data_IF_184113602923
#
_entry.id   IF_184113602923
#
_cell.length_a   1.000
_cell.length_b   1.000
_cell.length_c   1.000
_cell.angle_alpha   90.00
_cell.angle_beta   90.00
_cell.angle_gamma   90.00
#
_symmetry.space_group_name_H-M   'P 1'
#
loop_
_entity.id
_entity.type
_entity.pdbx_description
1 polymer ?
#
# COMPACT_ATOMS: atom_id res chain seq x y z
N UNK A 1 -49.42 48.60 -59.90
CA UNK A 1 -49.96 48.78 -58.59
C UNK A 1 -48.28 48.27 -57.46
N UNK A 2 -47.53 49.36 -58.10
CA UNK A 2 -47.24 50.42 -57.20
C UNK A 2 -46.75 50.50 -56.10
N UNK A 3 -46.21 50.82 -54.79
CA UNK A 3 -45.33 51.21 -53.73
C UNK A 3 -44.13 50.21 -53.07
N UNK A 4 -43.03 50.52 -52.85
CA UNK A 4 -41.80 51.86 -53.10
C UNK A 4 -40.31 52.01 -52.46
N UNK A 5 -39.79 52.26 -53.08
CA UNK A 5 -38.52 53.33 -52.43
C UNK A 5 -37.89 52.99 -50.51
N UNK A 6 -36.68 52.87 -50.04
CA UNK A 6 -35.76 53.44 -50.90
C UNK A 6 -34.74 53.48 -49.63
N UNK A 7 -33.21 53.42 -50.29
CA UNK A 7 -32.13 53.50 -49.77
C UNK A 7 -32.19 54.48 -48.28
N UNK A 8 -30.61 53.90 -47.07
CA UNK A 8 -30.16 54.66 -46.71
C UNK A 8 -28.42 54.26 -45.84
N UNK A 9 -27.76 54.96 -46.46
CA UNK A 9 -26.31 55.03 -45.74
C UNK A 9 -26.04 55.17 -44.20
N UNK A 10 -25.26 55.15 -44.13
CA UNK A 10 -23.98 55.62 -43.40
C UNK A 10 -22.98 54.64 -42.79
N UNK A 11 -21.50 55.09 -42.53
CA UNK A 11 -20.39 55.27 -42.57
C UNK A 11 -19.64 55.58 -41.01
N UNK A 12 -18.85 54.49 -40.78
CA UNK A 12 -17.32 54.76 -39.99
C UNK A 12 -17.85 54.98 -39.19
N UNK A 13 -16.67 54.40 -38.31
CA UNK A 13 -15.64 55.73 -36.97
C UNK A 13 -14.95 53.66 -35.90
N UNK A 14 -13.94 53.36 -36.72
CA UNK A 14 -12.43 53.06 -35.85
C UNK A 14 -12.13 53.16 -34.53
N UNK A 15 -11.15 52.35 -34.22
CA UNK A 15 -10.15 52.23 -33.55
C UNK A 15 -10.27 52.49 -31.59
N UNK A 16 -9.96 51.18 -31.29
CA UNK A 16 -9.06 51.06 -30.37
C UNK A 16 -9.09 49.97 -29.18
N UNK A 17 -8.09 49.19 -29.45
CA UNK A 17 -7.31 48.64 -27.92
C UNK A 17 -7.92 48.51 -26.94
N UNK A 18 -7.32 46.53 -26.81
CA UNK A 18 -6.76 46.37 -25.67
C UNK A 18 -7.51 44.71 -25.32
N UNK A 19 -6.84 43.44 -25.06
CA UNK A 19 -5.48 43.27 -24.56
C UNK A 19 -5.30 42.24 -24.60
N UNK A 20 -4.17 41.66 -24.49
CA UNK A 20 -3.34 40.10 -24.29
C UNK A 20 -4.14 39.36 -23.60
N UNK A 21 -5.12 37.86 -24.40
CA UNK A 21 -5.11 36.85 -23.16
C UNK A 21 -4.57 35.65 -23.83
N UNK A 22 -3.80 35.15 -23.28
CA UNK A 22 -2.89 34.90 -21.99
C UNK A 22 -3.26 33.70 -22.33
N UNK A 23 -1.85 32.77 -22.82
CA UNK A 23 -1.17 31.03 -22.52
C UNK A 23 -1.44 31.24 -21.02
N UNK A 24 -2.32 29.63 -20.97
CA UNK A 24 -3.26 29.41 -19.60
C UNK A 24 -4.30 28.53 -19.87
N UNK A 25 -3.41 27.14 -20.69
CA UNK A 25 -4.06 26.23 -20.34
C UNK A 25 -2.67 25.38 -19.96
N UNK A 26 -2.44 25.57 -19.10
CA UNK A 26 -1.55 24.49 -17.82
C UNK A 26 -2.56 23.54 -17.31
N UNK A 27 -2.95 22.32 -18.47
CA UNK A 27 -3.91 21.86 -17.80
C UNK A 27 -2.93 20.87 -15.82
N UNK A 28 -3.59 21.40 -15.20
CA UNK A 28 -2.92 21.24 -13.76
C UNK A 28 -3.16 19.69 -13.37
N UNK A 29 -3.05 19.12 -14.16
CA UNK A 29 -2.61 17.26 -13.76
C UNK A 29 -1.42 17.18 -13.40
N UNK A 30 -1.09 17.60 -12.03
CA UNK A 30 0.18 17.01 -11.20
C UNK A 30 -0.28 16.35 -10.60
N UNK A 31 0.09 15.15 -11.60
CA UNK A 31 0.16 14.06 -10.74
C UNK A 31 1.75 14.30 -9.47
N UNK A 32 0.91 13.68 -8.31
CA UNK A 32 1.89 13.71 -7.03
C UNK A 32 3.10 12.94 -7.42
N UNK A 33 3.73 13.40 -8.46
CA UNK A 33 5.23 13.20 -9.16
C UNK A 33 5.80 12.77 -7.44
N UNK A 34 6.38 11.73 -7.22
CA UNK A 34 6.77 11.19 -5.79
C UNK A 34 7.63 12.13 -5.31
N UNK A 35 7.91 12.54 -4.83
CA UNK A 35 9.02 13.33 -4.31
C UNK A 35 9.86 12.95 -3.82
N UNK A 36 11.02 13.01 -4.44
CA UNK A 36 12.55 12.32 -3.67
C UNK A 36 12.81 12.70 -2.42
N UNK A 37 12.66 12.31 -1.51
CA UNK A 37 13.32 12.53 -0.32
C UNK A 37 14.38 13.09 0.13
N UNK A 38 14.25 14.09 0.83
CA UNK A 38 15.13 15.11 1.08
C UNK A 38 16.59 14.10 1.44
N UNK A 39 17.89 14.73 1.79
CA UNK A 39 18.77 13.57 1.86
C UNK A 39 19.01 13.60 3.70
N UNK A 40 19.21 12.95 4.36
CA UNK A 40 18.86 12.38 5.48
C UNK A 40 18.00 12.72 6.10
N UNK A 41 16.62 12.52 5.45
CA UNK A 41 15.48 12.09 5.78
C UNK A 41 15.48 10.45 6.31
N UNK A 42 14.08 10.04 7.34
CA UNK A 42 14.19 8.70 8.01
C UNK A 42 13.85 8.14 6.69
N UNK A 43 13.06 8.62 5.81
CA UNK A 43 12.45 7.86 4.57
C UNK A 43 13.76 7.05 3.98
N UNK A 44 15.33 8.71 3.36
CA UNK A 44 15.90 8.13 2.76
C UNK A 44 17.03 7.41 3.64
N UNK A 45 17.19 7.48 4.56
CA UNK A 45 17.84 6.61 5.45
C UNK A 45 17.41 4.90 5.51
N UNK A 46 16.91 4.66 5.60
CA UNK A 46 15.44 3.39 5.81
C UNK A 46 15.28 2.97 4.30
N UNK A 47 15.01 3.80 3.46
CA UNK A 47 14.82 3.23 1.98
C UNK A 47 16.61 2.36 1.19
N UNK A 48 17.69 3.45 2.01
CA UNK A 48 18.91 3.03 1.68
C UNK A 48 19.68 1.67 2.03
N UNK A 49 18.66 1.27 3.50
CA UNK A 49 19.48 -0.09 3.65
C UNK A 49 18.91 -1.52 3.02
N UNK A 50 19.83 -1.66 2.61
CA UNK A 50 19.82 -3.23 1.06
C UNK A 50 19.56 -4.65 2.40
N UNK A 51 20.12 -4.71 3.60
CA UNK A 51 20.36 -5.64 4.33
C UNK A 51 19.53 -5.35 5.80
N UNK A 52 18.94 -6.33 6.78
CA UNK A 52 18.91 -5.85 8.16
C UNK A 52 19.58 -5.91 9.03
N UNK A 53 19.52 -6.29 9.63
CA UNK A 53 20.94 -5.54 11.05
C UNK A 53 21.11 -7.49 11.32
N UNK A 54 22.07 -7.55 11.82
CA UNK A 54 22.36 -8.76 12.72
C UNK A 54 21.75 -8.83 13.96
N UNK A 55 21.25 -10.24 14.72
CA UNK A 55 20.77 -10.46 15.54
C UNK A 55 19.34 -10.73 15.93
N UNK A 56 18.47 -10.72 17.23
CA UNK A 56 16.99 -10.88 16.82
C UNK A 56 16.20 -10.24 16.07
N UNK A 57 15.44 -10.68 15.97
CA UNK A 57 14.50 -9.72 15.28
C UNK A 57 13.25 -8.87 16.38
N UNK A 58 13.12 -7.57 16.47
CA UNK A 58 12.68 -6.65 17.04
C UNK A 58 11.93 -5.71 16.64
N UNK A 59 10.42 -5.41 16.84
CA UNK A 59 9.77 -4.71 16.30
C UNK A 59 9.85 -3.31 17.00
N UNK A 60 10.07 -2.11 17.08
CA UNK A 60 10.86 -1.11 17.88
C UNK A 60 9.87 0.19 17.10
N UNK A 61 9.18 0.84 18.02
CA UNK A 61 8.10 1.68 18.03
C UNK A 61 6.60 1.87 17.74
N UNK A 62 6.11 2.24 16.73
CA UNK A 62 4.60 1.85 16.31
C UNK A 62 4.52 1.57 15.11
N UNK A 63 3.64 1.11 14.10
CA UNK A 63 3.63 0.64 13.37
C UNK A 63 3.87 1.66 12.39
N UNK A 64 3.56 3.03 12.21
CA UNK A 64 3.86 3.94 11.74
C UNK A 64 4.67 4.85 12.35
N UNK A 65 5.70 4.64 12.79
CA UNK A 65 6.95 5.53 13.64
C UNK A 65 7.57 4.48 14.42
N UNK A 66 8.14 3.90 13.48
CA UNK A 66 9.21 2.68 14.07
C UNK A 66 10.61 2.22 13.26
N UNK A 67 10.90 1.27 13.56
CA UNK A 67 11.94 0.21 13.19
C UNK A 67 12.00 -1.19 13.82
N UNK A 68 13.02 -1.63 12.26
CA UNK A 68 13.31 -3.00 12.99
C UNK A 68 14.55 -3.22 13.07
N UNK A 69 15.46 -4.36 13.87
CA UNK A 69 16.06 -5.02 13.99
C UNK A 69 16.13 -7.07 13.24
N UNK A 70 17.39 -7.21 12.71
CA UNK A 70 16.76 -8.83 12.75
C UNK A 70 15.62 -9.27 11.89
N UNK A 71 15.26 -8.31 10.98
CA UNK A 71 14.37 -8.73 10.10
C UNK A 71 14.60 -10.09 9.14
N UNK A 72 13.68 -10.65 9.40
CA UNK A 72 13.69 -12.40 8.04
C UNK A 72 13.11 -11.61 6.84
N UNK A 73 13.31 -12.28 5.50
CA UNK A 73 12.95 -11.81 4.49
C UNK A 73 11.80 -13.45 4.18
N UNK A 74 10.55 -12.59 4.00
CA UNK A 74 9.70 -13.69 2.74
C UNK A 74 10.40 -15.15 1.87
N UNK A 75 10.76 -16.12 1.63
CA UNK A 75 11.33 -16.23 0.56
C UNK A 75 10.15 -15.83 -0.48
N UNK A 76 11.06 -15.84 -1.62
CA UNK A 76 10.29 -15.48 -3.67
C UNK A 76 9.51 -15.73 -3.61
N UNK A 77 9.10 -16.94 -3.77
CA UNK A 77 8.21 -18.38 -3.99
C UNK A 77 8.27 -19.19 -2.19
N UNK A 78 6.50 -19.58 -2.19
CA UNK A 78 6.72 -21.05 -1.80
C UNK A 78 5.30 -22.12 -2.78
N UNK A 79 5.19 -22.80 -1.71
CA UNK A 79 3.94 -23.43 -2.42
C UNK A 79 2.75 -23.05 -2.55
N UNK A 80 2.33 -22.02 -1.89
CA UNK A 80 1.30 -21.64 -1.93
C UNK A 80 1.14 -19.80 -1.93
N UNK A 81 2.35 -19.19 -2.28
CA UNK A 81 2.73 -17.75 -2.41
C UNK A 81 3.81 -17.50 -3.42
N UNK A 82 3.34 -15.95 -4.12
CA UNK A 82 4.46 -15.42 -4.61
C UNK A 82 4.87 -14.04 -4.16
N UNK A 83 5.94 -13.78 -3.83
CA UNK A 83 6.46 -12.06 -3.68
C UNK A 83 6.10 -11.50 -4.71
N UNK A 84 5.61 -10.12 -5.02
CA UNK A 84 5.32 -9.25 -5.48
C UNK A 84 6.59 -8.10 -5.62
N UNK A 85 6.41 -7.48 -7.02
CA UNK A 85 7.68 -6.11 -6.36
C UNK A 85 8.56 -6.58 -6.03
N UNK A 86 9.72 -7.23 -6.51
CA UNK A 86 10.65 -7.60 -5.95
C UNK A 86 11.64 -6.90 -5.67
N UNK A 87 11.27 -5.93 -6.76
CA UNK A 87 12.75 -4.86 -6.84
C UNK A 87 12.42 -3.74 -5.64
N UNK A 88 11.21 -3.74 -5.21
CA UNK A 88 11.38 -2.72 -4.10
C UNK A 88 11.80 -2.70 -2.61
N UNK A 89 12.36 -3.94 -2.81
CA UNK A 89 13.19 -5.04 -1.42
C UNK A 89 12.27 -5.00 0.16
N UNK A 90 11.23 -4.84 -0.23
CA UNK A 90 10.07 -5.19 1.02
C UNK A 90 9.82 -6.14 1.78
N UNK A 91 10.24 -7.06 1.21
CA UNK A 91 9.79 -8.64 1.64
C UNK A 91 10.34 -8.98 3.27
N UNK A 92 10.26 -8.49 4.07
CA UNK A 92 11.29 -7.96 5.33
C UNK A 92 10.36 -8.21 6.34
N UNK A 93 10.41 -8.77 7.23
CA UNK A 93 9.48 -8.86 8.60
C UNK A 93 9.92 -9.47 9.81
N UNK A 94 9.20 -9.07 10.94
CA UNK A 94 9.18 -10.19 12.02
C UNK A 94 8.81 -11.59 11.69
N UNK A 95 9.48 -12.61 12.22
CA UNK A 95 9.48 -13.65 11.92
C UNK A 95 8.13 -14.48 12.46
N UNK A 96 7.35 -13.78 13.33
CA UNK A 96 6.08 -13.70 13.38
C UNK A 96 4.50 -13.67 12.50
N UNK A 97 5.16 -12.85 11.75
CA UNK A 97 4.43 -12.40 10.54
C UNK A 97 4.62 -12.86 9.43
N UNK A 98 6.06 -13.66 9.19
CA UNK A 98 6.28 -13.98 8.26
C UNK A 98 5.51 -15.40 8.18
N UNK A 99 5.85 -16.41 9.32
CA UNK A 99 5.42 -17.53 9.95
C UNK A 99 3.78 -17.37 9.50
N UNK A 100 3.02 -16.16 9.57
CA UNK A 100 1.66 -16.07 9.46
C UNK A 100 1.25 -15.83 8.75
N UNK A 101 2.23 -15.84 7.22
CA UNK A 101 1.76 -15.13 5.78
C UNK A 101 2.24 -16.74 5.45
N UNK A 102 3.07 -17.56 5.80
CA UNK A 102 3.44 -19.10 5.17
C UNK A 102 2.13 -19.67 5.61
N UNK A 103 1.66 -19.73 6.64
CA UNK A 103 0.43 -20.78 7.13
C UNK A 103 -1.10 -19.96 6.64
N UNK A 104 -1.00 -18.65 6.62
CA UNK A 104 -2.24 -17.91 6.05
C UNK A 104 -2.18 -18.72 4.45
N UNK A 105 -1.00 -18.81 3.53
CA UNK A 105 -0.96 -18.89 2.04
C UNK A 105 -1.75 -20.50 1.85
N UNK A 106 -1.14 -21.30 2.60
CA UNK A 106 -1.48 -22.64 2.86
C UNK A 106 -3.39 -22.93 3.13
N UNK A 107 -3.58 -22.47 4.00
CA UNK A 107 -4.94 -22.43 4.75
C UNK A 107 -5.87 -21.66 3.65
N UNK A 108 -5.42 -20.56 3.13
CA UNK A 108 -6.22 -19.60 1.92
C UNK A 108 -7.02 -21.10 0.59
N UNK A 109 -5.62 -21.64 0.29
CA UNK A 109 -6.16 -23.01 -0.74
C UNK A 109 -6.84 -24.31 0.23
N UNK A 110 -6.96 -23.96 0.95
CA UNK A 110 -7.29 -25.47 1.89
C UNK A 110 -8.80 -25.19 2.55
N UNK A 111 -8.93 -24.02 2.95
CA UNK A 111 -10.58 -23.50 3.74
C UNK A 111 -11.10 -22.34 2.95
N UNK A 112 -10.68 -21.35 1.98
CA UNK A 112 -10.91 -20.39 1.50
C UNK A 112 -11.52 -20.52 -0.14
N UNK A 113 -11.11 -21.68 -0.90
CA UNK A 113 -10.67 -21.93 -2.06
C UNK A 113 -10.33 -20.65 -2.96
N UNK A 114 -8.93 -20.58 -2.26
CA UNK A 114 -8.22 -19.45 -2.97
C UNK A 114 -7.37 -20.21 -3.58
N UNK A 115 -6.58 -19.71 -4.58
CA UNK A 115 -5.47 -20.39 -5.26
C UNK A 115 -3.91 -20.61 -4.63
N UNK A 116 -3.69 -19.85 -3.69
CA UNK A 116 -2.92 -18.81 -3.27
C UNK A 116 -2.46 -17.66 -3.21
N UNK A 117 -1.53 -16.90 -2.81
CA UNK A 117 -1.27 -15.74 -2.25
C UNK A 117 -0.44 -14.66 -2.88
N UNK A 118 -0.75 -13.54 -3.38
CA UNK A 118 0.34 -13.01 -3.94
C UNK A 118 0.42 -11.39 -2.86
N UNK A 119 1.88 -11.73 -2.41
CA UNK A 119 2.54 -10.98 -0.91
C UNK A 119 2.34 -9.88 -1.64
N UNK A 120 2.25 -8.54 -1.41
CA UNK A 120 3.13 -7.03 -1.54
C UNK A 120 3.69 -6.80 -0.83
N UNK A 121 3.64 -5.52 -0.18
CA UNK A 121 4.50 -4.81 0.67
C UNK A 121 4.62 -5.47 2.03
N UNK A 122 5.78 -5.80 2.70
CA UNK A 122 5.71 -5.85 4.30
C UNK A 122 6.69 -5.47 5.05
N UNK A 123 7.75 -4.75 4.65
CA UNK A 123 8.74 -3.87 5.63
C UNK A 123 10.25 -3.96 4.40
N UNK A 124 10.74 -2.76 4.83
CA UNK A 124 11.84 -2.47 4.54
C UNK A 124 13.03 -3.53 5.37
N UNK A 125 14.38 -3.63 5.10
CA UNK A 125 15.13 -4.26 5.81
C UNK A 125 15.24 -4.36 7.48
N UNK A 126 15.24 -2.79 7.48
CA UNK A 126 15.11 -2.46 9.20
C UNK A 126 14.06 -1.93 9.47
N UNK A 127 12.85 -1.73 8.37
CA UNK A 127 11.98 -1.41 8.64
C UNK A 127 11.64 0.31 8.56
N UNK A 128 10.93 1.46 9.48
CA UNK A 128 11.45 2.77 8.99
C UNK A 128 10.63 3.15 7.87
N UNK A 129 10.15 4.25 8.50
CA UNK A 129 9.33 4.86 7.26
C UNK A 129 9.73 4.63 5.48
N UNK A 130 8.54 3.97 4.72
CA UNK A 130 9.08 4.26 3.09
C UNK A 130 9.47 5.15 2.60
N UNK A 131 9.95 5.47 1.20
CA UNK A 131 9.86 5.81 0.07
C UNK A 131 8.67 6.79 0.06
N UNK A 132 8.17 5.95 -0.81
CA UNK A 132 6.05 5.95 -0.96
C UNK A 132 5.19 4.93 -0.92
N UNK A 133 4.42 4.58 -1.49
CA UNK A 133 2.90 3.87 -0.49
C UNK A 133 2.73 4.39 0.72
N UNK A 134 3.08 3.35 1.85
CA UNK A 134 2.30 2.89 2.74
C UNK A 134 2.86 4.06 4.34
N UNK A 135 2.10 4.40 4.85
CA UNK A 135 2.33 5.59 6.71
C UNK A 135 2.94 4.39 7.24
N UNK A 136 2.43 3.31 6.94
CA UNK A 136 3.14 2.50 8.30
C UNK A 136 4.02 0.87 7.74
N UNK A 137 3.61 -0.31 8.09
CA UNK A 137 4.91 -1.58 7.65
C UNK A 137 5.94 -0.95 8.32
N UNK A 138 6.70 -0.15 9.30
CA UNK A 138 8.15 0.49 10.04
C UNK A 138 8.50 -0.78 10.91
N UNK A 139 7.52 -1.62 10.95
CA UNK A 139 8.31 -2.29 12.59
C UNK A 139 7.91 -4.19 12.13
N UNK A 140 7.87 -4.27 10.46
CA UNK A 140 7.74 -5.60 10.24
C UNK A 140 6.65 -6.53 11.04
N UNK A 141 5.31 -6.17 10.98
CA UNK A 141 3.72 -6.41 11.55
C UNK A 141 3.34 -6.29 10.43
N UNK A 142 3.00 -5.43 9.50
CA UNK A 142 2.42 -5.41 8.38
C UNK A 142 2.57 -6.46 7.19
N UNK A 143 1.46 -6.57 6.30
CA UNK A 143 1.70 -6.92 5.07
C UNK A 143 0.55 -7.13 4.44
N UNK A 144 1.04 -6.39 2.98
CA UNK A 144 -0.26 -6.23 1.96
C UNK A 144 -0.38 -7.52 1.21
N UNK A 145 -1.66 -8.11 0.98
CA UNK A 145 -2.30 -9.00 -0.10
C UNK A 145 -2.96 -8.92 -0.76
N UNK A 146 -2.32 -9.31 -2.05
CA UNK A 146 -3.42 -8.58 -3.70
C UNK A 146 -4.90 -9.37 -3.53
N UNK A 147 -5.35 -8.82 -3.84
CA UNK A 147 -7.31 -9.79 -4.44
C UNK A 147 -7.30 -10.38 -5.42
N UNK A 148 -5.86 -10.21 -6.48
CA UNK A 148 -5.86 -10.48 -7.29
C UNK A 148 -5.46 -12.32 -7.04
N UNK A 149 -5.97 -13.39 -7.87
CA UNK A 149 -5.49 -14.77 -7.27
C UNK A 149 -4.70 -15.11 -7.65
N UNK A 150 -3.33 -15.87 -6.92
CA UNK A 150 -1.56 -16.41 -7.56
C UNK A 150 -2.31 -16.85 -8.66
N UNK A 151 -1.53 -17.18 -10.13
CA UNK A 151 -1.54 -18.19 -10.82
C UNK A 151 -1.11 -19.22 -10.64
N UNK A 152 -1.72 -20.63 -11.58
CA UNK A 152 -1.13 -21.54 -10.92
C UNK A 152 0.40 -21.92 -12.07
N UNK A 153 1.51 -20.62 -12.62
CA UNK A 153 2.67 -21.41 -12.89
C UNK A 153 3.30 -20.33 -12.02
N UNK A 154 4.66 -20.15 -12.13
CA UNK A 154 5.41 -19.20 -11.50
C UNK A 154 5.61 -17.86 -12.26
N UNK A 155 4.86 -16.91 -11.68
CA UNK A 155 5.96 -15.56 -12.37
C UNK A 155 7.28 -15.29 -12.10
N UNK A 156 7.83 -14.76 -13.88
CA UNK A 156 9.30 -14.09 -13.60
C UNK A 156 9.54 -13.07 -12.82
N UNK A 157 10.75 -12.54 -12.69
CA UNK A 157 10.46 -11.15 -11.66
C UNK A 157 10.04 -9.84 -12.32
N UNK A 158 9.91 -10.30 -14.06
CA UNK A 158 9.17 -8.76 -14.57
C UNK A 158 7.91 -8.78 -14.58
N UNK A 159 7.06 -10.25 -14.62
CA UNK A 159 5.94 -10.47 -14.40
C UNK A 159 5.86 -9.84 -13.31
N UNK A 160 6.16 -9.92 -12.06
CA UNK A 160 6.00 -9.00 -10.65
C UNK A 160 6.09 -7.45 -11.09
N UNK A 161 6.56 -7.90 -11.27
CA UNK A 161 7.19 -5.80 -11.31
C UNK A 161 5.50 -5.29 -12.24
N UNK A 162 5.34 -5.90 -13.48
CA UNK A 162 4.67 -5.43 -14.12
C UNK A 162 2.76 -5.79 -14.41
N UNK A 163 2.71 -7.07 -13.40
CA UNK A 163 0.97 -7.54 -13.18
C UNK A 163 0.72 -5.90 -12.85
N UNK A 164 -0.41 -5.82 -13.51
CA UNK A 164 -1.49 -5.17 -13.00
C UNK A 164 -2.65 -5.06 -11.26
N UNK A 165 -2.59 -3.95 -10.66
CA UNK A 165 -3.55 -4.03 -9.58
C UNK A 165 -5.31 -4.42 -9.89
N UNK A 166 -5.73 -5.31 -9.41
CA UNK A 166 -7.04 -5.51 -9.45
C UNK A 166 -8.39 -4.77 -9.03
N UNK A 167 -8.59 -3.66 -9.15
CA UNK A 167 -9.51 -2.98 -8.40
C UNK A 167 -10.42 -3.69 -8.13
N UNK A 168 -11.07 -4.65 -6.95
CA UNK A 168 -12.52 -4.14 -6.72
C UNK A 168 -13.32 -3.58 -6.86
N UNK A 169 -13.43 -2.20 -6.72
CA UNK A 169 -14.40 -1.36 -7.11
C UNK A 169 -14.82 -1.16 -9.01
N UNK A 170 -15.79 -0.75 -8.99
CA UNK A 170 -16.65 -0.50 -10.35
C UNK A 170 -15.82 1.05 -10.73
N UNK A 171 -15.47 0.93 -11.76
CA UNK A 171 -15.28 1.97 -12.26
C UNK A 171 -16.01 3.18 -12.57
N UNK A 172 -15.81 4.24 -12.00
CA UNK A 172 -16.77 5.50 -12.38
C UNK A 172 -18.04 5.29 -11.11
N UNK A 173 -17.92 4.88 -10.57
CA UNK A 173 -18.93 4.59 -9.32
C UNK A 173 -18.54 4.87 -8.14
N UNK A 174 -18.75 5.36 -7.08
CA UNK A 174 -18.62 6.08 -5.64
C UNK A 174 -18.64 4.42 -4.64
N UNK A 175 -17.44 4.21 -4.22
CA UNK A 175 -17.56 3.15 -3.63
C UNK A 175 -18.27 2.29 -3.60
N UNK A 176 -18.16 1.51 -5.08
CA UNK A 176 -19.20 0.10 -5.23
C UNK A 176 -18.63 -0.65 -5.86
N UNK A 177 -18.55 -1.88 -5.04
CA UNK A 177 -17.51 -3.33 -5.63
C UNK A 177 -17.82 -3.80 -7.18
N UNK A 178 -17.22 -3.90 -7.83
CA UNK A 178 -17.30 -4.34 -8.88
C UNK A 178 -17.97 -5.86 -8.88
N UNK A 179 -19.80 -6.34 -8.98
CA UNK A 179 -19.94 -7.88 -9.10
C UNK A 179 -19.30 -8.98 -10.22
N UNK A 180 -18.71 -8.48 -10.91
CA UNK A 180 -17.69 -9.44 -12.19
C UNK A 180 -16.23 -9.53 -11.18
N UNK A 181 -16.17 -9.09 -10.48
CA UNK A 181 -14.91 -9.05 -10.02
C UNK A 181 -14.90 -10.02 -9.22
N UNK A 182 -15.91 -9.49 -7.64
CA UNK A 182 -16.24 -10.23 -6.53
C UNK A 182 -16.64 -11.09 -6.55
N UNK A 183 -15.75 -12.19 -5.56
CA UNK A 183 -16.13 -13.85 -5.29
C UNK A 183 -16.64 -14.17 -4.09
N UNK A 184 -17.14 -14.79 -3.82
CA UNK A 184 -17.34 -15.57 -2.23
C UNK A 184 -16.52 -16.06 -1.78
N UNK A 185 -15.17 -16.69 -2.21
CA UNK A 185 -13.49 -16.75 -1.84
C UNK A 185 -13.27 -15.51 -1.86
N UNK A 186 -13.02 -14.22 -1.75
CA UNK A 186 -12.23 -13.27 -1.46
C UNK A 186 -13.35 -12.61 -0.06
N UNK A 187 -14.90 -12.71 0.18
CA UNK A 187 -15.14 -12.81 1.53
C UNK A 187 -14.61 -13.80 2.41
N UNK A 188 -14.57 -15.07 1.76
CA UNK A 188 -14.09 -16.06 2.77
C UNK A 188 -12.27 -16.14 3.16
N UNK A 189 -11.44 -15.48 2.30
CA UNK A 189 -10.18 -15.24 2.27
C UNK A 189 -10.19 -13.97 2.88
N UNK A 190 -10.46 -13.41 3.12
CA UNK A 190 -10.50 -12.20 4.28
C UNK A 190 -10.86 -12.35 6.14
N UNK A 191 -11.98 -13.31 5.97
CA UNK A 191 -12.70 -13.74 7.32
C UNK A 191 -11.85 -15.02 8.00
N UNK A 192 -11.27 -15.41 6.78
CA UNK A 192 -10.08 -16.41 7.34
C UNK A 192 -8.39 -15.51 7.98
N UNK A 193 -8.11 -14.65 7.20
CA UNK A 193 -7.24 -14.01 7.77
C UNK A 193 -7.86 -13.23 8.78
N UNK A 194 -8.87 -13.06 9.30
CA UNK A 194 -9.21 -12.05 10.79
C UNK A 194 -8.99 -13.40 11.48
N UNK A 195 -9.42 -14.84 11.30
CA UNK A 195 -9.44 -15.48 12.12
C UNK A 195 -7.92 -15.64 13.33
N UNK A 196 -7.47 -15.82 12.28
CA UNK A 196 -5.89 -15.16 13.17
C UNK A 196 -5.74 -14.52 14.64
N UNK A 197 -5.78 -15.23 15.68
CA UNK A 197 -5.39 -14.61 16.50
C UNK A 197 -4.33 -13.58 17.09
N UNK A 198 -3.33 -13.38 16.11
CA UNK A 198 -2.28 -12.78 16.07
C UNK A 198 -2.64 -11.50 15.54
N UNK A 199 -3.58 -11.51 14.42
CA UNK A 199 -4.33 -10.24 13.36
C UNK A 199 -5.12 -10.06 14.46
N UNK A 200 -4.79 -8.53 14.60
CA UNK A 200 -5.53 -7.31 15.31
C UNK A 200 -6.50 -6.54 14.49
N UNK A 201 -6.01 -6.11 12.81
CA UNK A 201 -6.65 -5.53 12.16
C UNK A 201 -6.45 -5.98 10.24
N UNK A 202 -7.30 -5.86 9.85
CA UNK A 202 -7.24 -6.05 7.79
C UNK A 202 -7.45 -4.91 7.96
N UNK A 203 -6.82 -3.89 7.14
CA UNK A 203 -7.56 -2.52 6.43
C UNK A 203 -8.36 -2.88 4.96
N UNK A 204 -9.37 -2.61 4.66
CA UNK A 204 -9.82 -2.65 2.91
C UNK A 204 -10.52 -1.51 2.76
N UNK A 205 -11.11 -1.32 1.75
CA UNK A 205 -11.40 -0.26 1.19
C UNK A 205 -13.18 -0.25 1.26
N UNK A 206 -13.88 1.10 1.97
CA UNK A 206 -15.22 1.08 2.84
C UNK A 206 -16.34 0.18 1.65
N UNK A 207 -15.90 0.40 0.67
CA UNK A 207 -16.73 -0.55 -0.47
C UNK A 207 -16.53 -2.33 0.27
N UNK A 208 -15.35 -2.37 0.42
CA UNK A 208 -15.52 -3.94 0.35
C UNK A 208 -15.82 -4.08 1.82
N UNK A 209 -15.76 -3.56 2.74
CA UNK A 209 -16.21 -3.40 4.18
C UNK A 209 -18.02 -3.64 4.31
N UNK A 210 -18.17 -2.54 3.50
CA UNK A 210 -19.68 -2.39 3.10
C UNK A 210 -20.19 -4.14 2.33
N UNK A 211 -19.39 -4.49 1.74
CA UNK A 211 -19.99 -5.61 0.62
C UNK A 211 -19.88 -6.69 2.15
N UNK A 212 -18.87 -7.10 2.60
CA UNK A 212 -18.56 -7.78 3.74
C UNK A 212 -19.80 -7.98 4.92
N UNK A 213 -20.72 -6.34 5.29
CA UNK A 213 -21.34 -6.43 5.79
C UNK A 213 -22.42 -6.69 5.84
N UNK A 214 -22.71 -6.35 4.73
CA UNK A 214 -24.03 -6.83 3.61
C UNK A 214 -24.36 -8.05 3.42
N UNK A 215 -23.47 -8.62 3.13
CA UNK A 215 -23.56 -10.45 2.41
C UNK A 215 -22.62 -11.30 2.73
N UNK A 216 -21.84 -11.16 4.07
CA UNK A 216 -21.50 -12.19 4.74
C UNK A 216 -22.80 -12.76 5.49
N UNK A 217 -22.81 -14.19 5.24
CA UNK A 217 -23.53 -14.81 6.33
C UNK A 217 -23.01 -15.51 6.66
N UNK A 218 -21.46 -16.23 7.23
CA UNK A 218 -20.65 -16.76 8.33
C UNK A 218 -20.31 -16.12 9.35
N UNK A 219 -19.72 -16.67 10.07
CA UNK A 219 -19.52 -16.10 11.70
C UNK A 219 -18.87 -14.73 11.41
N UNK A 220 -19.55 -13.84 12.44
CA UNK A 220 -19.26 -12.02 12.19
C UNK A 220 -18.25 -11.89 13.29
N UNK A 221 -18.00 -12.58 14.37
CA UNK A 221 -16.86 -12.32 15.58
C UNK A 221 -15.90 -11.67 15.34
N UNK A 222 -15.19 -11.79 14.02
CA UNK A 222 -14.14 -11.52 13.84
C UNK A 222 -14.04 -10.08 12.56
N UNK A 223 -15.42 -10.06 12.22
CA UNK A 223 -15.73 -9.00 10.82
C UNK A 223 -15.15 -7.36 11.43
N UNK A 224 -15.17 -7.49 12.87
CA UNK A 224 -14.69 -5.94 13.40
C UNK A 224 -13.51 -5.71 12.93
N UNK A 225 -12.56 -6.88 12.90
CA UNK A 225 -11.19 -6.42 12.67
C UNK A 225 -10.77 -6.11 10.99
N UNK A 226 -11.93 -5.75 10.12
CA UNK A 226 -11.77 -5.27 9.11
C UNK A 226 -12.25 -3.92 9.05
N UNK A 227 -11.09 -3.25 8.92
CA UNK A 227 -11.17 -1.20 8.99
C UNK A 227 -11.10 -1.17 7.65
N UNK A 228 -12.03 -0.05 7.56
CA UNK A 228 -12.40 0.83 5.95
C UNK A 228 -11.24 1.83 6.32
N UNK A 229 -10.15 1.82 5.30
CA UNK A 229 -9.22 2.85 5.15
C UNK A 229 -9.59 3.36 3.63
N UNK A 230 -8.87 4.53 3.07
CA UNK A 230 -8.54 4.98 1.93
C UNK A 230 -8.08 4.28 0.94
N UNK A 231 -8.22 4.07 -0.44
CA UNK A 231 -7.39 2.81 -1.69
C UNK A 231 -7.56 1.73 -0.92
N UNK A 232 -7.03 0.95 -0.40
CA UNK A 232 -7.20 -0.65 -0.18
C UNK A 232 -8.44 -1.48 -0.71
N UNK A 233 -8.24 -1.29 -1.99
CA UNK A 233 -9.48 -1.65 -3.39
C UNK A 233 -8.83 -2.97 -4.26
N UNK A 234 -7.35 -2.47 -4.20
CA UNK A 234 -6.70 -3.95 -5.30
C UNK A 234 -6.19 -4.81 -3.83
N UNK A 235 -5.38 -4.53 -2.59
CA UNK A 235 -5.03 -5.77 -2.05
C UNK A 235 -5.79 -5.07 -0.70
N UNK A 236 -5.55 -5.92 0.63
CA UNK A 236 -6.03 -5.78 2.34
C UNK A 236 -5.19 -5.75 2.74
N UNK A 237 -4.64 -4.76 3.84
CA UNK A 237 -3.51 -4.91 4.54
C UNK A 237 -3.70 -5.74 6.14
N UNK A 238 -2.76 -7.15 6.21
CA UNK A 238 -2.83 -7.38 7.41
C UNK A 238 -1.98 -6.61 8.23
N UNK A 239 -2.42 -6.28 9.52
CA UNK A 239 -1.83 -6.12 10.63
C UNK A 239 -1.45 -6.98 12.38
N UNK A 240 -0.43 -7.37 12.92
CA UNK A 240 -0.73 -8.53 13.74
C UNK A 240 -0.06 -7.58 15.01
N UNK A 241 -0.76 -7.97 16.11
CA UNK A 241 0.04 -7.19 17.26
C UNK A 241 1.10 -7.54 17.65
N UNK A 242 1.53 -6.72 18.60
CA UNK A 242 3.19 -6.65 19.00
C UNK A 242 3.41 -8.22 19.29
N UNK A 243 4.30 -8.84 18.59
CA UNK A 243 4.63 -10.57 19.58
C UNK A 243 5.09 -10.30 21.27
N UNK A 244 4.60 -11.35 21.81
CA UNK A 244 4.95 -11.22 23.16
C UNK A 244 6.73 -11.37 23.52
N UNK A 245 6.72 -10.33 24.35
CA UNK A 245 8.37 -10.04 24.84
C UNK A 245 8.55 -8.94 24.16
N UNK A 246 7.94 -8.76 22.84
CA UNK A 246 8.86 -7.10 22.51
C UNK A 246 8.45 -5.89 23.37
N UNK A 247 9.50 -5.90 24.30
CA UNK A 247 9.29 -4.45 24.55
C UNK A 247 9.93 -3.48 24.19
N UNK A 248 10.10 -3.59 22.96
CA UNK A 248 10.34 -2.24 22.36
C UNK A 248 8.95 -1.98 21.36
N UNK A 249 8.09 -2.21 21.37
CA UNK A 249 6.57 -2.61 20.59
C UNK A 249 5.65 -1.67 20.81
N UNK A 250 5.50 -1.12 20.36
CA UNK A 250 4.00 0.15 20.81
C UNK A 250 3.08 -0.67 20.65
N UNK A 251 1.53 -1.06 21.59
CA UNK A 251 0.39 -1.57 20.54
C UNK A 251 -0.32 -0.77 20.27
N UNK A 252 -1.97 -1.15 19.60
CA UNK A 252 -2.62 0.20 19.13
C UNK A 252 -3.84 -0.24 19.86
N UNK A 253 -4.35 0.80 19.76
CA UNK A 253 -5.86 0.19 20.46
C UNK A 253 -6.61 -0.59 20.20
N UNK A 254 -7.35 -1.74 21.18
CA UNK A 254 -7.92 -2.43 20.48
C UNK A 254 -9.44 -2.26 19.74
N UNK A 255 -9.86 -2.95 18.66
CA UNK A 255 -10.92 -2.92 17.81
C UNK A 255 -11.74 -2.87 18.35
N UNK A 256 -13.16 -1.86 18.43
CA UNK A 256 -14.11 -1.48 19.19
C UNK A 256 -15.08 -3.27 19.03
N UNK A 257 -16.01 -3.42 20.13
CA UNK A 257 -16.89 -4.40 20.18
C UNK A 257 -17.66 -4.80 18.97
N UNK A 258 -17.95 -5.78 17.95
CA UNK A 258 -19.08 -5.56 16.91
C UNK A 258 -18.43 -5.82 15.78
N UNK A 259 -19.32 -5.96 14.55
CA UNK A 259 -18.59 -6.22 13.37
C UNK A 259 -18.46 -5.21 12.56
N UNK A 260 -18.60 -4.05 13.28
CA UNK A 260 -18.34 -3.07 12.52
C UNK A 260 -19.10 -1.96 11.41
N UNK A 261 -20.20 -2.65 11.52
CA UNK A 261 -21.46 -2.29 10.07
C UNK A 261 -22.04 -1.67 10.67
N UNK A 262 -21.89 -0.72 11.52
CA UNK A 262 -22.45 0.64 12.42
C UNK A 262 -22.42 2.09 11.60
N UNK A 263 -22.87 2.80 12.25
CA UNK A 263 -22.71 4.08 11.99
C UNK A 263 -21.10 5.07 11.81
N UNK A 264 -20.29 4.18 11.85
CA UNK A 264 -18.58 4.16 11.95
C UNK A 264 -18.75 3.70 10.51
N UNK A 265 -18.97 2.74 10.07
CA UNK A 265 -18.97 2.48 8.63
C UNK A 265 -19.59 3.45 8.04
N UNK A 266 -21.02 3.64 8.06
CA UNK A 266 -21.44 4.68 7.20
C UNK A 266 -21.24 6.42 7.08
N UNK A 267 -20.03 6.50 8.01
CA UNK A 267 -19.47 7.89 7.99
C UNK A 267 -18.57 7.65 6.64
N UNK A 268 -18.03 6.87 5.80
CA UNK A 268 -17.45 6.98 4.91
C UNK A 268 -18.43 6.91 3.51
N UNK A 269 -19.50 6.98 3.87
CA UNK A 269 -20.54 7.23 2.52
C UNK A 269 -20.98 8.33 2.74
N UNK A 270 -20.46 9.39 3.54
CA UNK A 270 -20.73 11.22 3.81
C UNK A 270 -19.85 11.65 3.01
N UNK A 271 -20.45 12.98 2.32
CA UNK A 271 -18.93 13.44 2.06
C UNK A 271 -17.78 14.39 2.89
N UNK A 272 -18.08 13.90 3.96
CA UNK A 272 -17.39 14.28 5.05
C UNK A 272 -15.56 13.63 5.20
N UNK A 273 -15.84 12.64 4.97
CA UNK A 273 -14.41 12.14 4.31
C UNK A 273 -13.63 12.38 3.51
N UNK A 274 -14.03 12.52 2.67
CA UNK A 274 -13.97 13.17 0.62
C UNK A 274 -13.59 14.38 0.57
N UNK A 275 -13.84 15.27 1.58
CA UNK A 275 -14.18 16.86 1.73
C UNK A 275 -13.05 17.42 1.49
N UNK A 276 -12.44 18.65 0.57
CA UNK A 276 -11.14 19.05 0.61
C UNK A 276 -10.74 19.44 1.42
N UNK A 277 -9.97 19.68 1.70
CA UNK A 277 -9.03 20.59 3.06
C UNK A 277 -9.79 22.36 2.85
N UNK A 278 -10.29 22.72 3.87
CA UNK A 278 -10.96 23.74 3.98
C UNK A 278 -9.97 24.92 3.82
N UNK A 279 -10.49 26.07 2.89
CA UNK A 279 -9.35 27.10 2.61
C UNK A 279 -9.03 27.96 3.45
N UNK A 280 -7.70 28.39 3.96
CA UNK A 280 -7.41 28.90 4.94
C UNK A 280 -8.14 30.41 4.75
N UNK A 281 -8.44 30.81 6.13
CA UNK A 281 -9.13 31.96 6.44
C UNK A 281 -8.48 33.30 6.05
N UNK A 282 -9.27 34.07 5.83
CA UNK A 282 -8.77 35.13 4.88
C UNK A 282 -7.73 36.40 5.91
N UNK A 283 -6.89 35.70 5.02
CA UNK A 283 -5.29 36.90 6.38
C UNK A 283 -4.88 35.44 6.78
N UNK A 284 -4.81 34.21 6.76
CA UNK A 284 -4.08 33.75 7.59
C UNK A 284 -3.04 33.79 6.50
N UNK A 285 -1.77 32.98 7.54
CA UNK A 285 -0.27 33.01 6.99
C UNK A 285 -0.57 31.42 6.19
N UNK A 286 -0.22 30.94 5.12
CA UNK A 286 -0.01 29.85 4.38
C UNK A 286 0.22 28.93 5.28
N UNK A 287 0.08 27.56 6.20
CA UNK A 287 0.41 26.80 6.44
C UNK A 287 1.43 26.53 6.04
N UNK A 288 2.87 26.16 7.40
CA UNK A 288 4.00 25.52 7.03
C UNK A 288 4.04 24.73 6.17
N UNK A 289 4.31 24.26 5.19
CA UNK A 289 4.29 22.59 4.49
C UNK A 289 4.77 22.22 5.68
N UNK A 290 4.32 20.62 5.16
CA UNK A 290 4.80 19.72 6.19
C UNK A 290 6.02 19.34 5.91
N UNK A 291 7.21 19.20 7.08
CA UNK A 291 8.71 18.81 6.93
C UNK A 291 8.60 17.33 6.95
N UNK A 292 9.68 16.76 6.18
CA UNK A 292 9.50 15.46 6.31
C UNK A 292 10.28 14.86 7.50
N UNK A 293 9.72 13.29 7.88
CA UNK A 293 10.04 13.05 9.37
C UNK A 293 12.00 12.64 8.96
N UNK A 294 12.25 13.26 10.46
CA UNK A 294 13.75 12.61 10.60
C UNK A 294 13.77 11.54 11.55
N UNK A 295 15.00 11.05 11.18
CA UNK A 295 15.69 9.85 12.55
C UNK A 295 15.55 10.31 13.87
N UNK A 296 15.66 11.57 14.10
CA UNK A 296 15.28 12.33 15.54
C UNK A 296 13.67 12.11 16.01
N UNK A 297 13.07 11.72 15.01
CA UNK A 297 11.65 12.00 14.90
C UNK A 297 11.11 10.76 15.70
N UNK A 298 11.75 9.59 15.37
CA UNK A 298 11.70 7.84 15.34
C UNK A 298 12.18 7.70 16.87
N UNK A 299 11.93 6.40 17.42
CA UNK A 299 12.33 5.86 18.73
C UNK A 299 13.29 5.71 18.81
N UNK A 300 14.29 6.53 20.08
CA UNK A 300 15.60 6.37 20.11
C UNK A 300 16.56 5.98 19.23
N UNK A 301 16.19 4.23 19.61
CA UNK A 301 17.08 2.96 19.09
C UNK A 301 16.92 2.60 17.27
N UNK A 302 15.99 3.95 16.60
CA UNK A 302 16.23 3.48 15.68
C UNK A 302 17.10 4.31 15.19
N UNK A 303 18.25 5.30 15.33
CA UNK A 303 19.38 5.66 14.74
C UNK A 303 20.42 4.64 15.04
N UNK A 304 20.41 4.02 16.45
CA UNK A 304 21.40 2.37 16.47
C UNK A 304 20.82 1.76 15.26
N UNK A 305 19.67 1.39 15.06
CA UNK A 305 19.40 0.40 13.83
C UNK A 305 19.88 0.91 12.71
N UNK A 306 20.18 1.81 12.10
CA UNK A 306 20.56 2.28 10.51
C UNK A 306 22.01 2.11 11.22
N UNK A 307 23.10 2.28 12.18
CA UNK A 307 23.98 2.27 12.41
C UNK A 307 24.79 0.66 12.68
N UNK A 308 23.90 0.32 13.14
CA UNK A 308 24.00 -1.47 13.01
C UNK A 308 24.40 -2.20 11.77
N UNK A 309 25.28 -3.32 12.13
CA UNK A 309 26.36 -4.49 11.74
C UNK A 309 25.07 -4.80 10.56
N UNK A 310 24.74 -5.19 9.25
CA UNK A 310 24.32 -5.99 8.44
C UNK A 310 24.25 -7.29 8.62
N UNK A 311 23.80 -8.41 8.30
CA UNK A 311 23.84 -9.88 8.29
C UNK A 311 24.73 -9.93 6.64
N UNK A 312 25.56 -11.02 6.59
CA UNK A 312 26.61 -11.47 5.65
C UNK A 312 25.65 -11.22 3.72
N UNK A 313 24.31 -11.60 3.61
CA UNK A 313 23.51 -11.62 3.17
C UNK A 313 21.87 -11.83 2.98
N UNK A 314 21.35 -11.30 1.79
CA UNK A 314 20.07 -11.47 1.90
C UNK A 314 19.50 -13.29 2.00
N UNK A 315 19.98 -14.11 1.73
CA UNK A 315 20.28 -15.57 1.65
C UNK A 315 20.20 -16.20 3.05
N UNK A 316 21.70 -15.55 3.80
CA UNK A 316 21.70 -15.57 5.57
C UNK A 316 20.26 -15.23 6.08
N UNK A 317 19.64 -14.40 5.41
CA UNK A 317 18.22 -13.51 6.50
C UNK A 317 16.96 -13.90 6.40
N UNK A 318 17.04 -14.88 4.51
CA UNK A 318 15.95 -15.69 4.44
C UNK A 318 15.17 -16.42 5.37
N UNK A 319 13.83 -16.61 5.64
CA UNK A 319 13.42 -17.12 6.54
C UNK A 319 13.37 -18.87 6.51
N UNK A 320 13.54 -19.52 7.40
CA UNK A 320 13.30 -20.94 6.59
C UNK A 320 15.16 -21.36 6.40
N UNK A 321 16.03 -20.22 6.12
CA UNK A 321 17.46 -20.64 6.21
C UNK A 321 18.00 -20.53 4.53
N UNK A 322 18.98 -20.97 4.17
CA UNK A 322 19.57 -20.99 2.86
C UNK A 322 18.79 -21.82 1.81
N UNK A 323 18.30 -23.19 2.31
CA UNK A 323 17.86 -23.83 1.71
C UNK A 323 16.41 -23.69 1.29
N UNK A 324 15.55 -22.70 2.21
CA UNK A 324 14.66 -21.72 1.78
C UNK A 324 14.52 -20.83 0.93
N UNK A 325 15.71 -20.14 0.59
CA UNK A 325 16.02 -19.61 -0.33
C UNK A 325 16.40 -20.00 -1.54
N UNK A 326 16.52 -21.15 -1.91
CA UNK A 326 16.92 -21.82 -2.98
C UNK A 326 15.96 -22.61 -3.51
N UNK A 327 15.00 -23.08 -2.30
CA UNK A 327 13.99 -24.19 -3.01
C UNK A 327 13.12 -23.73 -4.26
N UNK A 328 12.83 -23.08 -4.14
CA UNK A 328 12.18 -22.45 -5.51
C UNK A 328 12.50 -21.22 -6.62
N UNK A 329 14.09 -20.89 -6.60
CA UNK A 329 14.18 -20.44 -7.78
C UNK A 329 14.93 -21.16 -9.07
N UNK A 330 14.58 -22.64 -8.91
CA UNK A 330 14.77 -23.65 -9.61
C UNK A 330 13.53 -24.06 -10.66
N UNK A 331 13.14 -23.20 -11.57
CA UNK A 331 12.83 -23.41 -13.22
C UNK A 331 13.51 -22.33 -13.85
N UNK A 332 15.02 -22.92 -14.53
CA UNK A 332 15.66 -22.03 -15.33
C UNK A 332 14.99 -21.65 -16.53
N UNK A 333 14.70 -20.13 -17.12
CA UNK A 333 14.42 -19.79 -18.48
C UNK A 333 15.85 -19.70 -19.06
N UNK A 334 15.47 -20.10 -19.91
CA UNK A 334 17.17 -19.70 -20.58
C UNK A 334 17.88 -18.39 -21.01
N UNK A 335 19.49 -18.56 -20.44
CA UNK A 335 19.70 -17.51 -20.50
C UNK A 335 19.50 -16.61 -21.85
N UNK A 336 19.28 -15.76 -21.68
CA UNK A 336 20.31 -14.50 -22.97
C UNK A 336 21.29 -13.76 -22.14
N UNK A 337 22.26 -14.34 -22.20
CA UNK A 337 23.49 -13.33 -21.85
C UNK A 337 23.74 -11.98 -22.79
N UNK A 338 23.43 -10.73 -21.78
CA UNK A 338 23.85 -9.57 -21.90
C UNK A 338 23.47 -8.72 -20.76
N UNK A 339 24.27 -7.78 -20.70
CA UNK A 339 24.70 -6.33 -19.79
C UNK A 339 24.25 -6.82 -18.21
N UNK A 340 25.31 -6.05 -17.74
CA UNK A 340 25.85 -5.54 -16.88
C UNK A 340 25.27 -4.39 -16.97
N UNK A 341 24.26 -3.40 -16.19
CA UNK A 341 24.38 -2.26 -15.71
C UNK A 341 23.78 -1.77 -14.59
N UNK A 342 24.31 -1.79 -13.17
CA UNK A 342 23.78 -1.30 -12.09
C UNK A 342 22.95 -0.01 -12.03
N UNK A 343 21.83 0.20 -12.53
CA UNK A 343 20.46 0.62 -11.98
C UNK A 343 19.31 0.54 -11.52
N UNK A 344 19.24 0.43 -10.67
CA UNK A 344 17.69 -0.26 -9.99
C UNK A 344 16.70 0.88 -10.75
N UNK A 345 15.74 -0.14 -11.58
CA UNK A 345 14.91 0.50 -12.31
C UNK A 345 13.85 1.27 -11.48
N UNK A 346 12.88 2.09 -11.99
CA UNK A 346 11.86 3.03 -11.70
C UNK A 346 11.07 2.45 -10.61
N UNK A 347 9.99 3.00 -9.67
CA UNK A 347 9.33 2.08 -8.86
C UNK A 347 8.48 1.72 -9.61
N UNK A 348 8.08 0.49 -9.80
CA UNK A 348 6.78 -0.07 -10.06
C UNK A 348 5.41 0.33 -9.46
N UNK A 349 4.13 0.42 -9.84
CA UNK A 349 2.85 0.94 -9.37
C UNK A 349 2.75 1.16 -8.81
N UNK A 350 2.92 2.53 -7.53
CA UNK A 350 1.69 1.63 -6.27
C UNK A 350 0.30 2.49 -6.22
N UNK A 351 0.05 2.01 -5.61
CA UNK A 351 -1.42 2.24 -5.95
C UNK A 351 -1.96 3.54 -4.95
N UNK A 352 -2.26 4.37 -5.60
CA UNK A 352 -2.92 5.72 -4.90
C UNK A 352 -3.64 5.91 -3.91
N UNK A 353 -3.45 6.51 -2.81
CA UNK A 353 -4.16 5.96 -1.43
C UNK A 353 -5.48 6.61 -1.91
N UNK A 354 -5.35 7.98 -2.46
CA UNK A 354 -6.67 8.44 -2.36
C UNK A 354 -7.14 8.49 -4.28
N UNK A 355 -8.60 8.28 -4.27
CA UNK A 355 -9.09 8.13 -5.64
C UNK A 355 -9.23 10.11 -5.77
N UNK A 356 -8.93 10.49 -6.88
CA UNK A 356 -9.73 11.78 -7.37
C UNK A 356 -11.25 11.52 -7.41
N UNK A 357 -11.63 12.92 -6.76
CA UNK A 357 -13.17 12.64 -6.98
C UNK A 357 -13.12 13.16 -8.87
N UNK A 358 -14.12 12.15 -9.57
CA UNK A 358 -14.13 12.75 -10.50
C UNK A 358 -15.60 13.60 -10.63
#
# INVERSE_FOLDING_TARGET
MALGFAQAFRTFGRLTLAGAIGAGLAAGDVGAQQKTPSPGSAKALFAGASLPTQGPAQPIGFYAKGCMTGAVALPTDGPTWQAMRLSRNRRWGNPAMIALLERFSQDAVKYAGWPGILVGDIAQPRGGPMLNGHSSHQIGLDADIWFTPMPARRMTPQEREDLPFTSMLQKDKFLTVNPRVWTESRARLLMLAASYPEVERIFVNPAIKKKMCDTWAGDRTNLGKLRPIYGHDSHFHIRIKCPPGAAGCTPQAPVAAGDGCDKSLAYWFTPAPWAPPKPPKPGAKPPKPPREMMVSDLPKACAAVLDAASVASMQAATYGGPSAASAFAAAPAAASADDSDDALPDVGPVPNDKPALQ
#
